data_IF_573174308503
#
_entry.id   IF_573174308503
#
_cell.length_a   1.000
_cell.length_b   1.000
_cell.length_c   1.000
_cell.angle_alpha   90.00
_cell.angle_beta   90.00
_cell.angle_gamma   90.00
#
_symmetry.space_group_name_H-M   'P 1'
#
loop_
_entity.id
_entity.type
_entity.pdbx_description
1 polymer ?
#
# COMPACT_ATOMS: atom_id res chain seq x y z
N UNK A 1 -14.06 14.67 7.17
CA UNK A 1 -14.69 14.28 7.40
C UNK A 1 -13.95 12.84 6.76
N UNK A 2 -13.91 11.60 7.57
CA UNK A 2 -13.32 10.79 7.38
C UNK A 2 -13.63 9.71 6.20
N UNK A 3 -12.85 9.60 5.30
CA UNK A 3 -12.79 9.01 4.02
C UNK A 3 -12.97 7.65 3.59
N UNK A 4 -12.19 7.15 5.04
CA UNK A 4 -11.80 5.34 4.91
C UNK A 4 -11.60 5.23 6.02
N UNK A 5 -12.42 4.10 7.25
CA UNK A 5 -11.52 3.36 8.34
C UNK A 5 -11.15 1.98 8.04
N UNK A 6 -10.34 1.40 8.14
CA UNK A 6 -10.08 0.11 8.50
C UNK A 6 -10.41 -0.03 10.55
N UNK A 7 -11.55 -1.88 10.61
CA UNK A 7 -11.97 -1.14 11.69
C UNK A 7 -11.24 -2.84 12.29
N UNK A 8 -10.79 -2.32 13.64
CA UNK A 8 -10.82 -3.40 14.75
C UNK A 8 -9.68 -4.65 14.19
N UNK A 9 -8.67 -3.82 13.15
CA UNK A 9 -7.65 -5.00 12.86
C UNK A 9 -6.41 -4.30 14.30
N UNK A 10 -5.23 -5.96 13.88
CA UNK A 10 -4.26 -5.80 14.28
C UNK A 10 -3.20 -4.63 13.74
N UNK A 11 -2.99 -3.13 13.96
CA UNK A 11 -2.34 -2.40 13.46
C UNK A 11 -0.32 -2.33 13.96
N UNK A 12 0.53 -2.70 12.90
CA UNK A 12 1.64 -2.75 13.06
C UNK A 12 2.15 -1.04 12.77
N UNK A 13 2.91 -1.04 14.05
CA UNK A 13 3.62 -0.23 13.59
C UNK A 13 5.06 0.16 14.22
N UNK A 14 5.78 1.09 14.51
CA UNK A 14 7.50 0.95 14.99
C UNK A 14 7.31 0.88 16.11
N UNK A 15 6.50 1.81 16.86
CA UNK A 15 6.35 1.66 18.23
C UNK A 15 5.29 0.30 18.69
N UNK A 16 4.80 -0.12 17.95
CA UNK A 16 4.38 -1.96 18.35
C UNK A 16 3.18 -2.46 17.69
N UNK A 17 2.59 -3.39 18.32
CA UNK A 17 1.63 -4.47 17.15
C UNK A 17 0.25 -4.63 18.28
N UNK A 18 -0.65 -4.16 18.07
CA UNK A 18 -1.81 -3.16 18.65
C UNK A 18 -2.88 -3.25 17.98
N UNK A 19 -4.37 -3.46 18.87
CA UNK A 19 -5.97 -3.72 18.40
C UNK A 19 -6.12 -2.08 18.37
N UNK A 20 -6.32 -1.42 17.16
CA UNK A 20 -6.92 -0.28 16.46
C UNK A 20 -7.84 -0.18 15.49
N UNK A 21 -8.43 0.87 15.20
CA UNK A 21 -8.98 1.65 14.32
C UNK A 21 -8.13 2.51 13.53
N UNK A 22 -7.84 2.39 12.06
CA UNK A 22 -7.22 3.41 11.92
C UNK A 22 -8.11 4.32 10.42
N UNK A 23 -7.59 5.80 10.86
CA UNK A 23 -8.87 6.32 10.06
C UNK A 23 -7.90 7.48 8.92
N UNK A 24 -8.65 7.11 7.50
CA UNK A 24 -7.86 7.71 6.53
C UNK A 24 -8.67 9.34 5.88
N UNK A 25 -7.92 10.31 6.11
CA UNK A 25 -8.49 11.64 4.85
C UNK A 25 -7.36 12.47 4.22
N UNK A 26 -8.22 12.45 3.30
CA UNK A 26 -7.71 13.11 1.90
C UNK A 26 -6.18 12.27 1.58
N UNK A 27 -6.40 10.44 1.46
CA UNK A 27 -5.15 10.18 1.16
C UNK A 27 -4.22 10.07 2.42
N UNK A 28 -4.31 10.26 3.71
CA UNK A 28 -3.66 10.44 4.55
C UNK A 28 -3.62 9.72 5.65
N UNK A 29 -3.01 9.16 6.73
CA UNK A 29 -3.33 8.73 7.84
C UNK A 29 -3.41 9.70 9.02
N UNK A 30 -5.23 9.96 9.22
CA UNK A 30 -5.71 11.37 9.98
C UNK A 30 -5.89 10.55 11.44
N UNK A 31 -5.68 9.41 11.70
CA UNK A 31 -5.89 8.77 13.38
C UNK A 31 -5.32 7.20 13.24
N UNK A 32 -4.63 6.71 14.28
CA UNK A 32 -5.02 5.23 14.84
C UNK A 32 -5.19 5.39 16.23
N UNK A 33 -6.37 4.61 16.29
CA UNK A 33 -6.67 4.27 18.15
C UNK A 33 -8.02 3.80 18.25
N UNK A 34 -8.58 2.83 19.18
CA UNK A 34 -9.59 2.66 19.47
C UNK A 34 -10.76 3.44 19.45
N UNK A 35 -12.10 3.10 18.62
CA UNK A 35 -13.26 3.20 18.52
C UNK A 35 -13.28 4.60 17.64
N UNK A 36 -12.62 4.58 16.65
CA UNK A 36 -12.87 6.06 16.22
C UNK A 36 -14.07 6.41 15.07
N UNK A 37 -14.63 7.33 14.81
CA UNK A 37 -15.65 8.23 14.13
C UNK A 37 -15.87 7.04 12.75
N UNK A 38 -17.07 7.01 12.02
CA UNK A 38 -17.31 6.54 11.01
C UNK A 38 -16.70 7.06 9.64
N UNK A 39 -16.50 6.84 8.92
CA UNK A 39 -15.77 6.85 7.64
C UNK A 39 -16.99 7.25 6.39
N UNK A 40 -16.81 7.49 5.36
CA UNK A 40 -17.83 7.48 3.98
C UNK A 40 -17.57 5.69 3.52
N UNK A 41 -16.33 5.07 3.73
CA UNK A 41 -15.98 3.70 3.64
C UNK A 41 -15.65 3.15 5.01
N UNK A 42 -15.87 1.74 5.16
CA UNK A 42 -15.69 0.86 5.69
C UNK A 42 -14.73 -0.17 5.89
N UNK A 43 -13.51 -0.65 6.41
CA UNK A 43 -12.99 -1.71 5.92
C UNK A 43 -13.04 -2.63 7.38
N UNK A 44 -13.82 -3.73 7.34
CA UNK A 44 -13.47 -4.92 8.42
C UNK A 44 -11.76 -5.61 8.16
N UNK A 45 -11.08 -5.06 9.13
CA UNK A 45 -10.33 -5.73 9.73
C UNK A 45 -10.19 -6.75 10.86
N UNK A 46 -10.82 -7.08 11.48
CA UNK A 46 -10.72 -8.28 12.62
C UNK A 46 -10.26 -9.42 12.17
N UNK A 47 -9.57 -9.70 13.05
CA UNK A 47 -8.38 -10.97 13.07
C UNK A 47 -7.38 -11.06 11.77
N UNK A 48 -7.49 -9.64 11.34
CA UNK A 48 -6.33 -9.21 10.40
C UNK A 48 -5.07 -8.30 10.76
N UNK A 49 -3.79 -8.17 10.25
CA UNK A 49 -2.81 -7.23 10.54
C UNK A 49 -3.35 -6.39 9.40
N UNK A 50 -2.63 -4.97 10.28
CA UNK A 50 -2.50 -3.87 9.41
C UNK A 50 -1.35 -3.39 9.36
N UNK A 51 -0.73 -3.61 8.05
CA UNK A 51 0.71 -3.39 7.86
C UNK A 51 1.00 -1.77 7.27
N UNK A 52 1.84 -0.87 7.42
CA UNK A 52 1.99 -0.06 6.63
C UNK A 52 2.46 -1.03 5.00
N UNK A 53 2.18 -0.35 4.05
CA UNK A 53 2.19 -1.10 2.17
C UNK A 53 3.91 -0.93 2.06
N UNK A 54 4.17 -1.92 1.59
CA UNK A 54 5.66 -2.33 1.22
C UNK A 54 5.91 -1.35 0.25
N UNK A 55 7.52 -0.84 0.68
CA UNK A 55 8.00 0.14 -0.17
C UNK A 55 9.02 -0.82 -1.16
N UNK A 56 9.04 -1.16 -2.13
CA UNK A 56 10.57 -2.14 -2.91
C UNK A 56 11.49 -1.15 -3.24
N UNK A 57 12.55 -1.14 -3.33
CA UNK A 57 13.47 0.19 -3.58
C UNK A 57 14.26 -0.55 -4.65
N UNK A 58 13.60 -1.84 -5.31
CA UNK A 58 14.41 -2.36 -6.31
C UNK A 58 13.53 -4.05 -7.37
N UNK A 59 12.85 -2.77 -8.45
CA UNK A 59 12.33 -3.97 -9.39
C UNK A 59 12.86 -3.27 -10.89
N UNK A 60 12.43 -4.26 -11.95
CA UNK A 60 13.10 -4.30 -13.00
C UNK A 60 11.10 -4.37 -14.04
N UNK A 61 10.30 -2.94 -14.30
CA UNK A 61 9.23 -3.28 -15.34
C UNK A 61 9.92 -3.49 -16.86
N UNK A 62 10.50 -2.77 -17.06
CA UNK A 62 11.21 -3.22 -18.65
C UNK A 62 10.78 -2.19 -19.00
N UNK A 63 9.86 -1.15 -19.15
CA UNK A 63 9.31 -0.16 -19.96
C UNK A 63 9.53 1.10 -19.82
N UNK A 64 10.01 1.35 -21.21
CA UNK A 64 9.90 1.45 -22.26
C UNK A 64 10.82 0.37 -22.90
N UNK A 65 10.38 -0.58 -24.49
CA UNK A 65 11.67 -0.83 -24.75
C UNK A 65 11.46 -2.46 -24.46
N UNK A 66 11.19 -3.48 -23.82
CA UNK A 66 10.88 -4.46 -23.21
C UNK A 66 9.21 -4.99 -22.41
N UNK A 67 8.87 -4.36 -22.92
CA UNK A 67 7.49 -4.07 -22.24
C UNK A 67 6.71 -5.32 -22.06
N UNK A 68 7.03 -6.35 -22.82
CA UNK A 68 6.74 -7.74 -23.12
C UNK A 68 7.35 -8.94 -21.83
N UNK A 69 8.11 -8.29 -21.24
CA UNK A 69 8.99 -8.90 -20.06
C UNK A 69 7.91 -8.87 -18.77
N UNK A 70 7.73 -7.80 -18.48
CA UNK A 70 6.73 -7.24 -17.65
C UNK A 70 6.42 -6.07 -17.97
N UNK A 71 6.63 -4.77 -18.08
CA UNK A 71 5.35 -3.76 -17.92
C UNK A 71 4.87 -3.06 -16.74
N UNK A 72 4.58 -1.77 -17.03
CA UNK A 72 3.79 -1.06 -15.47
C UNK A 72 2.94 -1.42 -15.06
N UNK A 73 2.07 -1.47 -16.18
CA UNK A 73 0.68 -2.33 -15.81
C UNK A 73 0.62 -3.32 -15.08
N UNK A 74 1.35 -4.60 -15.35
CA UNK A 74 1.26 -6.41 -15.11
C UNK A 74 1.88 -6.13 -13.47
N UNK A 75 3.51 -5.47 -13.79
CA UNK A 75 4.40 -5.11 -12.51
C UNK A 75 3.53 -4.39 -11.43
N UNK A 76 2.83 -3.28 -11.66
CA UNK A 76 2.23 -2.98 -10.50
C UNK A 76 0.90 -3.05 -9.60
N UNK A 77 -0.22 -4.33 -10.66
CA UNK A 77 -0.75 -5.45 -10.05
C UNK A 77 -0.40 -6.06 -9.64
N UNK A 78 0.81 -6.61 -9.51
CA UNK A 78 1.57 -8.11 -9.07
C UNK A 78 2.29 -6.94 -7.32
N UNK A 79 2.77 -6.22 -7.73
CA UNK A 79 2.79 -5.73 -6.52
C UNK A 79 2.15 -5.36 -5.25
N UNK A 80 0.94 -4.96 -6.11
CA UNK A 80 -0.45 -4.54 -5.22
C UNK A 80 -0.83 -5.48 -4.66
N UNK A 81 -0.67 -6.78 -5.49
CA UNK A 81 -1.68 -7.72 -4.75
C UNK A 81 -0.67 -9.02 -3.91
N UNK A 82 0.90 -8.37 -3.74
CA UNK A 82 1.65 -9.08 -2.64
C UNK A 82 1.50 -7.93 -1.10
N UNK A 83 1.09 -6.92 -1.63
CA UNK A 83 0.82 -5.62 -0.32
C UNK A 83 1.70 -4.43 -0.94
N UNK A 84 2.79 -4.02 -1.77
CA UNK A 84 3.42 -3.58 -2.14
C UNK A 84 2.51 -1.77 -3.07
N UNK A 85 3.02 -0.94 -2.35
CA UNK A 85 2.35 0.30 -2.92
C UNK A 85 3.48 1.35 -3.32
N UNK A 86 4.52 1.63 -3.25
CA UNK A 86 5.14 2.30 -4.35
C UNK A 86 6.44 0.90 -3.95
N UNK A 87 7.02 1.84 -5.76
CA UNK A 87 8.30 0.78 -6.09
C UNK A 87 9.14 1.92 -6.70
N UNK A 88 10.44 1.57 -7.11
CA UNK A 88 11.57 2.08 -7.74
C UNK A 88 12.20 1.39 -8.86
N UNK A 89 11.41 1.62 -9.97
CA UNK A 89 12.13 1.23 -11.39
C UNK A 89 13.61 1.24 -11.36
N UNK A 90 14.25 -0.03 -12.15
CA UNK A 90 15.46 -0.22 -12.06
C UNK A 90 15.89 0.79 -13.60
N UNK A 91 16.94 1.25 -13.81
CA UNK A 91 17.16 2.19 -15.08
C UNK A 91 17.93 1.45 -16.27
N UNK A 92 18.04 -0.07 -16.04
CA UNK A 92 18.50 -0.97 -16.84
C UNK A 92 17.44 -2.26 -17.31
N UNK A 93 17.63 -2.78 -18.62
CA UNK A 93 16.46 -3.29 -19.62
C UNK A 93 15.59 -2.85 -19.95
N UNK A 94 15.08 -1.20 -19.75
CA UNK A 94 14.32 -0.42 -20.42
C UNK A 94 15.16 0.06 -21.58
N UNK A 95 14.63 0.33 -22.93
CA UNK A 95 15.07 1.08 -23.82
C UNK A 95 14.37 2.63 -24.34
N UNK A 96 15.07 3.13 -24.18
CA UNK A 96 16.67 3.87 -23.60
C UNK A 96 16.62 3.60 -22.61
N UNK A 97 17.43 2.97 -21.59
CA UNK A 97 18.12 3.02 -19.90
C UNK A 97 17.77 4.52 -20.14
N UNK A 98 17.31 4.44 -18.67
CA UNK A 98 17.06 5.83 -17.77
C UNK A 98 17.50 5.92 -16.50
#
# INVERSE_FOLDING_TARGET
MTDVVVRGGTVVTPEGVNPADLAIEDGVISGIGPELAGGFQEIDARGLFVFPGMIDVHVHFNEPGHTEWEGAATGSRALAAGGGTLFFDMPLNSIPCT
#
